data_IF_788630294541
#
_entry.id   IF_788630294541
#
_cell.length_a   1.000
_cell.length_b   1.000
_cell.length_c   1.000
_cell.angle_alpha   90.00
_cell.angle_beta   90.00
_cell.angle_gamma   90.00
#
_symmetry.space_group_name_H-M   'P 1'
#
loop_
_entity.id
_entity.type
_entity.pdbx_description
1 polymer ?
#
# COMPACT_ATOMS: atom_id res chain seq x y z
N UNK A 1 -2.93 2.62 8.53
CA UNK A 1 -2.50 0.82 8.24
C UNK A 1 -1.38 1.22 9.88
N UNK A 2 -0.94 -0.09 10.49
CA UNK A 2 -0.20 -0.50 11.44
C UNK A 2 1.05 -1.04 10.98
N UNK A 3 2.58 -0.58 11.83
CA UNK A 3 3.34 -1.31 11.45
C UNK A 3 4.04 -1.90 12.77
N UNK A 4 5.51 -2.28 12.70
CA UNK A 4 5.85 -2.61 14.03
C UNK A 4 7.09 -2.66 13.70
N UNK A 5 7.52 -0.99 14.61
CA UNK A 5 9.09 -0.50 14.33
C UNK A 5 10.27 -1.71 14.81
N UNK A 6 10.10 -2.30 15.79
CA UNK A 6 11.20 -3.57 16.32
C UNK A 6 11.28 -4.27 14.87
N UNK A 7 10.91 -4.43 14.22
CA UNK A 7 11.58 -5.20 12.92
C UNK A 7 12.15 -4.37 12.00
N UNK A 8 11.46 -2.88 11.70
CA UNK A 8 11.95 -2.18 11.09
C UNK A 8 13.13 -1.83 10.96
N UNK A 9 13.38 -1.34 12.83
CA UNK A 9 14.92 -1.25 13.35
C UNK A 9 15.99 -2.26 13.64
N UNK A 10 15.56 -3.33 13.26
CA UNK A 10 16.23 -4.73 13.40
C UNK A 10 16.72 -4.79 14.69
N UNK A 11 15.98 -4.57 15.48
CA UNK A 11 15.55 -4.99 16.95
C UNK A 11 14.76 -6.00 17.92
N UNK A 12 14.19 -6.75 17.06
CA UNK A 12 13.86 -8.13 17.71
C UNK A 12 13.51 -8.48 16.30
N UNK A 13 14.40 -10.37 16.63
CA UNK A 13 14.12 -11.37 15.36
C UNK A 13 12.85 -11.55 15.34
N UNK A 14 12.87 -12.26 13.73
CA UNK A 14 11.00 -12.85 13.64
C UNK A 14 9.80 -11.85 13.51
N UNK A 15 10.17 -10.26 14.14
CA UNK A 15 9.32 -9.20 13.24
C UNK A 15 8.86 -9.07 12.26
N UNK A 16 7.94 -8.94 11.23
CA UNK A 16 7.88 -8.83 10.24
C UNK A 16 8.19 -7.44 9.29
N UNK A 17 9.33 -6.48 8.61
CA UNK A 17 9.30 -5.74 8.50
C UNK A 17 7.92 -5.03 6.79
N UNK A 18 7.45 -3.84 7.24
CA UNK A 18 6.57 -3.43 6.81
C UNK A 18 5.05 -3.02 7.39
N UNK A 19 4.62 -2.77 6.78
CA UNK A 19 2.89 -2.56 7.20
C UNK A 19 2.44 -4.35 7.73
N UNK A 20 1.20 -4.14 8.12
CA UNK A 20 0.78 -5.37 8.86
C UNK A 20 -0.64 -5.14 8.25
N UNK A 21 -1.27 -3.92 8.28
CA UNK A 21 -2.20 -3.84 7.37
C UNK A 21 -2.24 -1.96 7.12
N UNK A 22 -3.36 -2.27 5.49
CA UNK A 22 -3.46 -0.88 5.04
C UNK A 22 -4.99 -0.51 4.61
N UNK A 23 -5.71 0.64 5.46
CA UNK A 23 -7.03 0.71 5.38
C UNK A 23 -6.98 1.93 4.82
N UNK A 24 -7.91 2.27 3.73
CA UNK A 24 -8.33 3.70 2.94
C UNK A 24 -9.33 3.85 3.31
N UNK A 25 -10.14 4.96 3.34
CA UNK A 25 -10.78 5.58 3.51
C UNK A 25 -11.08 6.89 2.57
N UNK A 26 -12.77 7.65 1.77
CA UNK A 26 -12.59 8.38 1.11
C UNK A 26 -14.04 9.28 1.81
N UNK A 27 -13.70 10.30 2.69
CA UNK A 27 -14.82 11.36 2.78
C UNK A 27 -14.81 12.21 1.37
N UNK A 28 -16.37 11.95 0.83
CA UNK A 28 -16.65 12.20 -0.03
C UNK A 28 -18.32 13.07 -0.20
N UNK A 29 -17.70 14.93 -0.32
CA UNK A 29 -19.11 15.56 -0.82
C UNK A 29 -19.44 15.69 -1.88
N UNK A 30 -20.81 14.98 -2.52
CA UNK A 30 -21.36 15.27 -3.22
C UNK A 30 -22.75 15.39 -3.33
N UNK A 31 -23.70 15.76 -4.36
CA UNK A 31 -24.72 15.02 -4.68
C UNK A 31 -25.00 14.34 -6.01
N UNK A 32 -23.98 13.83 -5.85
CA UNK A 32 -24.50 12.40 -7.28
C UNK A 32 -25.05 11.56 -6.89
N UNK A 33 -25.93 10.70 -7.17
CA UNK A 33 -26.32 9.39 -6.78
C UNK A 33 -25.78 8.32 -6.03
N UNK A 34 -26.57 7.72 -5.31
CA UNK A 34 -25.13 6.98 -4.58
C UNK A 34 -24.69 5.47 -5.62
N UNK A 35 -25.11 5.34 -6.74
CA UNK A 35 -24.78 4.37 -7.61
C UNK A 35 -23.15 4.68 -8.16
N UNK A 36 -23.14 5.80 -8.34
CA UNK A 36 -21.81 6.50 -8.90
C UNK A 36 -20.83 6.47 -7.70
N UNK A 37 -21.01 6.84 -6.53
CA UNK A 37 -19.70 6.54 -5.68
C UNK A 37 -20.05 4.64 -5.39
N UNK A 38 -20.84 4.28 -5.62
CA UNK A 38 -19.99 2.76 -5.39
C UNK A 38 -19.56 2.32 -6.62
N UNK A 39 -19.75 2.71 -7.72
CA UNK A 39 -18.79 2.45 -8.80
C UNK A 39 -17.59 3.56 -9.23
N UNK A 40 -17.08 4.29 -8.60
CA UNK A 40 -15.76 4.85 -7.49
C UNK A 40 -15.16 3.88 -7.15
N UNK A 41 -15.95 3.29 -6.12
CA UNK A 41 -15.16 2.46 -5.10
C UNK A 41 -14.74 0.55 -5.88
N UNK A 42 -16.00 0.74 -6.95
CA UNK A 42 -15.12 -0.37 -7.80
C UNK A 42 -13.93 -0.54 -8.73
N UNK A 43 -14.26 0.87 -9.19
CA UNK A 43 -12.66 1.02 -10.03
C UNK A 43 -12.03 1.51 -9.44
N UNK A 44 -11.68 2.12 -7.95
CA UNK A 44 -10.50 2.47 -7.59
C UNK A 44 -10.15 0.72 -6.81
N UNK A 45 -10.81 -0.22 -6.74
CA UNK A 45 -10.53 -1.12 -5.76
C UNK A 45 -10.00 -2.03 -7.32
N UNK A 46 -10.24 -1.76 -8.83
CA UNK A 46 -9.83 -2.43 -9.89
C UNK A 46 -8.65 -1.91 -10.96
N UNK A 47 -8.60 -0.61 -10.70
CA UNK A 47 -8.19 0.44 -11.18
C UNK A 47 -6.80 1.46 -11.00
N UNK A 48 -6.59 1.29 -9.16
CA UNK A 48 -5.85 2.10 -8.62
C UNK A 48 -4.38 0.78 -8.68
N UNK A 49 -3.59 1.67 -9.18
CA UNK A 49 -2.38 1.16 -9.92
C UNK A 49 -1.48 0.99 -8.27
N UNK A 50 -1.36 1.81 -7.12
CA UNK A 50 -1.19 1.64 -6.14
C UNK A 50 -1.67 0.56 -5.41
N UNK A 51 -3.00 0.51 -5.03
CA UNK A 51 -4.09 -0.33 -3.85
C UNK A 51 -3.27 -1.74 -5.15
N UNK A 52 -3.57 -2.09 -6.21
CA UNK A 52 -3.37 -3.32 -6.87
C UNK A 52 -1.47 -3.42 -6.91
N UNK A 53 -0.93 -2.70 -6.79
CA UNK A 53 0.59 -2.78 -6.28
C UNK A 53 0.92 -3.62 -4.88
N UNK A 54 0.22 -2.99 -3.50
CA UNK A 54 0.04 -3.63 -2.42
C UNK A 54 -0.12 -4.39 -2.15
N UNK A 55 -1.87 -5.16 -2.93
CA UNK A 55 -2.28 -6.36 -3.08
C UNK A 55 -1.26 -7.12 -3.66
N UNK A 56 -1.01 -7.00 -4.61
CA UNK A 56 -0.03 -8.02 -5.51
C UNK A 56 1.35 -7.37 -5.96
N UNK A 57 2.38 -7.46 -4.78
CA UNK A 57 3.80 -6.76 -4.83
C UNK A 57 4.24 -7.27 -6.33
N UNK A 58 4.89 -6.63 -6.72
CA UNK A 58 5.62 -6.81 -7.98
C UNK A 58 7.07 -7.37 -7.95
N UNK A 59 7.48 -8.21 -8.77
CA UNK A 59 8.78 -8.51 -8.36
C UNK A 59 10.12 -7.21 -8.36
N UNK A 60 10.59 -7.14 -6.80
CA UNK A 60 11.32 -5.94 -6.44
C UNK A 60 12.54 -6.53 -6.61
N UNK A 61 14.08 -5.56 -7.14
CA UNK A 61 15.11 -5.98 -6.88
C UNK A 61 16.14 -5.00 -6.09
N UNK A 62 16.72 -5.10 -5.52
CA UNK A 62 17.70 -4.43 -5.00
C UNK A 62 19.46 -4.56 -5.70
N UNK A 63 19.97 -3.09 -6.52
CA UNK A 63 21.19 -3.52 -6.82
C UNK A 63 21.99 -2.57 -6.00
N UNK A 64 23.43 -3.15 -5.45
CA UNK A 64 24.37 -2.52 -5.38
C UNK A 64 25.28 -2.06 -6.76
N UNK A 65 25.34 -0.20 -6.77
CA UNK A 65 26.79 -0.13 -7.71
C UNK A 65 27.69 0.32 -7.12
N UNK A 66 28.90 -0.14 -6.84
CA UNK A 66 29.60 0.41 -6.07
C UNK A 66 30.42 1.45 -7.05
N UNK A 67 30.51 2.65 -7.18
CA UNK A 67 31.74 3.49 -7.98
C UNK A 67 32.74 3.60 -6.89
N UNK A 68 33.84 3.68 -7.69
CA UNK A 68 35.19 3.74 -7.03
C UNK A 68 35.69 5.03 -7.99
N UNK A 69 36.17 6.00 -7.53
CA UNK A 69 36.98 6.94 -8.29
C UNK A 69 38.22 6.62 -8.67
#
# INVERSE_FOLDING_TARGET
GDVDLRGTLGVTEGVPVGFKEIRLRFDIESDVEQSRLTQLMELTDRYCVIFQTIQRSPKTLVKLNRVVS
#
